data_IF_264152665438
#
_entry.id   IF_264152665438
#
_cell.length_a   1.000
_cell.length_b   1.000
_cell.length_c   1.000
_cell.angle_alpha   90.00
_cell.angle_beta   90.00
_cell.angle_gamma   90.00
#
_symmetry.space_group_name_H-M   'P 1'
#
loop_
_entity.id
_entity.type
_entity.pdbx_description
1 polymer ?
#
# COMPACT_ATOMS: atom_id res chain seq x y z
N UNK A 1 9.82 16.78 -9.70
CA UNK A 1 10.85 15.57 -9.84
C UNK A 1 10.23 14.09 -9.30
N UNK A 2 10.43 13.35 -10.00
CA UNK A 2 10.05 11.83 -10.08
C UNK A 2 11.10 11.23 -9.58
N UNK A 3 10.98 10.89 -7.60
CA UNK A 3 12.44 11.00 -6.80
C UNK A 3 12.67 8.96 -7.28
N UNK A 4 13.79 8.46 -8.11
CA UNK A 4 13.98 7.32 -8.24
C UNK A 4 14.59 6.62 -6.84
N UNK A 5 13.71 5.51 -6.38
CA UNK A 5 13.28 4.89 -5.80
C UNK A 5 14.39 4.15 -4.86
N UNK A 6 15.47 3.89 -5.91
CA UNK A 6 16.84 3.42 -5.66
C UNK A 6 18.65 4.08 -4.88
N UNK A 7 17.83 4.84 -3.73
CA UNK A 7 18.78 6.00 -3.21
C UNK A 7 18.81 5.85 -2.39
N UNK A 8 17.44 5.40 -1.73
CA UNK A 8 17.27 5.27 -0.06
C UNK A 8 18.28 4.09 0.50
N UNK A 9 19.76 3.92 0.59
CA UNK A 9 20.86 3.53 0.93
C UNK A 9 20.55 3.55 2.98
N UNK A 10 20.65 1.84 3.31
CA UNK A 10 21.03 1.32 4.91
C UNK A 10 19.54 1.68 5.77
N UNK A 11 18.17 1.42 5.23
CA UNK A 11 16.98 0.95 5.80
C UNK A 11 17.67 -0.83 6.43
N UNK A 12 17.61 -0.92 7.44
CA UNK A 12 17.54 -2.40 7.80
C UNK A 12 15.83 -3.01 7.52
N UNK A 13 15.17 -2.63 6.41
CA UNK A 13 13.76 -3.39 6.56
C UNK A 13 13.81 -4.35 4.79
N UNK A 14 14.59 -5.21 5.43
CA UNK A 14 14.66 -6.27 4.31
C UNK A 14 13.75 -7.38 4.79
N UNK A 15 13.13 -7.34 5.68
CA UNK A 15 12.64 -8.39 6.57
C UNK A 15 11.04 -8.62 5.91
N UNK A 16 10.62 -10.07 5.47
CA UNK A 16 9.34 -9.71 5.03
C UNK A 16 8.74 -11.59 5.79
N UNK A 17 7.78 -10.97 6.26
CA UNK A 17 6.41 -11.91 7.42
C UNK A 17 6.04 -12.58 6.23
N UNK A 18 5.92 -14.02 6.65
CA UNK A 18 5.31 -15.21 5.38
C UNK A 18 4.28 -15.38 6.69
N UNK A 19 2.54 -15.10 5.58
CA UNK A 19 1.48 -15.42 6.94
C UNK A 19 1.44 -17.36 6.68
N UNK A 20 2.25 -18.17 6.21
CA UNK A 20 1.91 -19.22 5.95
C UNK A 20 3.17 -19.92 7.29
N UNK A 21 4.11 -19.40 7.26
CA UNK A 21 5.08 -19.72 8.53
C UNK A 21 4.74 -19.23 9.54
N UNK A 22 4.20 -18.03 9.84
CA UNK A 22 3.76 -17.08 10.58
C UNK A 22 5.24 -16.79 11.27
N UNK A 23 5.90 -16.11 10.48
CA UNK A 23 7.15 -15.37 10.76
C UNK A 23 7.96 -15.12 10.14
N UNK A 24 8.66 -13.94 10.16
CA UNK A 24 9.67 -13.15 9.92
C UNK A 24 11.07 -13.93 9.03
N UNK A 25 11.32 -13.23 8.15
CA UNK A 25 12.61 -14.10 7.10
C UNK A 25 12.95 -12.65 6.42
N UNK A 26 14.61 -12.71 6.47
CA UNK A 26 15.70 -11.90 5.89
C UNK A 26 15.31 -12.04 4.40
N UNK A 27 14.72 -11.43 3.81
CA UNK A 27 14.27 -11.39 2.36
C UNK A 27 12.85 -12.20 2.11
N UNK A 28 12.94 -13.15 1.05
CA UNK A 28 11.73 -14.22 0.54
C UNK A 28 12.01 -15.26 1.84
N UNK A 29 10.78 -15.63 1.68
CA UNK A 29 10.15 -17.31 2.83
C UNK A 29 10.75 -18.03 1.64
N UNK A 30 12.07 -18.58 2.59
CA UNK A 30 13.15 -20.04 1.82
C UNK A 30 11.48 -21.06 1.22
N UNK A 31 10.60 -21.20 2.56
CA UNK A 31 9.53 -22.37 1.63
C UNK A 31 9.01 -22.40 0.74
N UNK A 32 8.08 -20.83 0.79
CA UNK A 32 7.39 -20.36 -0.01
C UNK A 32 7.93 -19.66 -0.97
N UNK A 33 8.73 -19.41 -0.92
CA UNK A 33 9.25 -18.18 -2.02
C UNK A 33 8.73 -16.35 -1.76
N UNK A 34 8.53 -15.76 -2.85
CA UNK A 34 8.13 -14.21 -2.51
C UNK A 34 6.70 -14.21 -2.69
N UNK A 35 6.40 -12.79 -2.16
CA UNK A 35 5.34 -12.16 -2.25
C UNK A 35 4.73 -12.08 -3.32
N UNK A 36 3.32 -12.81 -4.17
CA UNK A 36 3.56 -12.25 -5.56
C UNK A 36 3.06 -10.92 -5.60
N UNK A 37 3.05 -10.24 -6.60
CA UNK A 37 2.93 -8.79 -7.16
C UNK A 37 1.64 -8.97 -7.94
N UNK A 38 0.84 -7.96 -6.83
CA UNK A 38 -0.54 -7.80 -7.98
C UNK A 38 -0.23 -5.97 -8.76
N UNK A 39 0.63 -6.27 -9.88
CA UNK A 39 0.60 -5.20 -10.79
C UNK A 39 -0.31 -3.87 -10.88
N UNK A 40 0.01 -2.50 -10.51
CA UNK A 40 -0.83 -1.37 -10.73
C UNK A 40 -1.18 -1.58 -12.60
N UNK A 41 -2.52 -1.13 -13.09
CA UNK A 41 -2.40 -0.70 -14.03
C UNK A 41 -1.84 0.18 -14.60
N UNK A 42 -0.71 0.16 -15.30
CA UNK A 42 0.49 1.42 -16.11
C UNK A 42 0.11 2.47 -16.71
N UNK A 43 0.11 3.10 -15.77
CA UNK A 43 0.04 4.93 -16.39
C UNK A 43 1.35 5.66 -16.06
N UNK A 44 1.41 6.61 -17.14
CA UNK A 44 2.22 7.42 -17.51
C UNK A 44 2.63 8.61 -16.38
N UNK A 45 3.94 8.52 -15.64
CA UNK A 45 4.16 9.11 -14.40
C UNK A 45 3.80 10.82 -15.23
N UNK A 46 3.69 11.84 -14.30
CA UNK A 46 3.68 12.99 -14.30
C UNK A 46 2.82 13.79 -15.22
N UNK A 47 1.32 12.94 -15.76
CA UNK A 47 0.44 13.95 -16.68
C UNK A 47 -0.14 14.53 -15.45
N UNK A 48 -0.91 15.51 -15.35
CA UNK A 48 -1.60 16.06 -14.07
C UNK A 48 -2.88 16.35 -13.88
N UNK A 49 -3.05 14.53 -14.30
CA UNK A 49 -4.42 13.55 -14.29
C UNK A 49 -4.64 13.89 -12.70
N UNK A 50 -5.76 14.38 -12.44
CA UNK A 50 -6.36 14.13 -11.37
C UNK A 50 -7.30 12.99 -11.17
N UNK A 51 -7.33 12.12 -12.10
CA UNK A 51 -7.93 10.76 -12.13
C UNK A 51 -6.57 9.98 -12.19
N UNK A 52 -5.47 9.80 -12.20
CA UNK A 52 -4.84 8.68 -11.79
C UNK A 52 -4.52 8.26 -10.95
N UNK A 53 -4.48 8.17 -9.74
CA UNK A 53 -5.08 7.31 -9.00
C UNK A 53 -6.36 6.11 -8.85
N UNK A 54 -7.14 6.63 -10.05
CA UNK A 54 -8.10 5.56 -10.39
C UNK A 54 -7.97 5.22 -11.56
N UNK A 55 -6.98 5.43 -12.78
CA UNK A 55 -6.47 4.60 -13.55
C UNK A 55 -5.31 3.82 -13.06
N UNK A 56 -5.04 3.36 -12.23
CA UNK A 56 -3.83 2.68 -12.05
C UNK A 56 -4.42 1.32 -10.87
N UNK A 57 -5.71 1.24 -11.17
CA UNK A 57 -6.34 0.28 -10.11
C UNK A 57 -5.97 -0.98 -11.39
N UNK A 58 -5.83 -1.81 -10.31
CA UNK A 58 -6.07 -3.27 -11.05
C UNK A 58 -7.42 -3.55 -11.46
N UNK A 59 -7.40 -4.42 -12.62
CA UNK A 59 -8.50 -5.24 -12.94
C UNK A 59 -9.34 -6.14 -12.03
N UNK A 60 -8.52 -6.63 -11.00
CA UNK A 60 -8.80 -7.20 -10.05
C UNK A 60 -10.13 -6.57 -8.69
N UNK A 61 -9.99 -4.76 -9.33
CA UNK A 61 -10.58 -4.54 -8.20
C UNK A 61 -11.66 -3.13 -8.52
N UNK A 62 -12.23 -2.50 -7.80
CA UNK A 62 -13.22 -1.89 -8.36
C UNK A 62 -13.60 -0.56 -6.85
N UNK A 63 -13.35 0.69 -7.29
CA UNK A 63 -13.97 1.54 -6.27
C UNK A 63 -15.14 1.13 -6.64
N UNK A 64 -15.93 1.64 -4.81
CA UNK A 64 -17.63 1.70 -4.52
C UNK A 64 -17.65 2.75 -3.47
N UNK A 65 -19.40 3.00 -3.29
CA UNK A 65 -19.20 3.71 -1.72
C UNK A 65 -18.78 2.70 -0.44
N UNK A 66 -18.49 3.20 0.00
CA UNK A 66 -17.54 2.70 1.39
C UNK A 66 -19.07 2.98 2.13
N UNK A 67 -18.83 1.54 3.11
CA UNK A 67 -19.37 1.14 3.96
C UNK A 67 -18.87 2.13 5.66
N UNK A 68 -17.93 2.58 5.75
CA UNK A 68 -17.53 3.54 6.83
C UNK A 68 -18.29 4.52 7.01
N UNK A 69 -18.06 5.45 5.44
CA UNK A 69 -19.32 6.62 5.55
C UNK A 69 -20.05 6.61 4.08
N UNK A 70 -20.70 7.15 4.39
CA UNK A 70 -22.03 7.54 3.14
C UNK A 70 -21.28 8.15 1.89
N UNK A 71 -20.50 9.16 2.53
CA UNK A 71 -19.79 10.13 1.82
C UNK A 71 -18.26 9.67 0.96
N UNK A 72 -17.59 8.37 1.97
CA UNK A 72 -16.07 8.29 0.92
C UNK A 72 -16.05 6.86 0.39
N UNK A 73 -15.00 6.76 -0.33
CA UNK A 73 -15.12 5.82 -1.82
C UNK A 73 -14.23 4.79 -0.99
N UNK A 74 -14.56 3.17 -1.08
CA UNK A 74 -13.54 2.17 -0.63
C UNK A 74 -13.32 1.38 -2.35
N UNK A 75 -12.14 0.77 -2.20
CA UNK A 75 -11.79 -0.62 -2.89
C UNK A 75 -12.10 -1.38 -2.20
N UNK A 76 -12.93 -2.22 -3.45
CA UNK A 76 -13.53 -3.86 -2.90
C UNK A 76 -12.11 -4.53 -4.08
N UNK A 77 -12.61 -6.24 -3.68
CA UNK A 77 -12.06 -7.38 -4.69
C UNK A 77 -13.22 -7.36 -5.58
N UNK A 78 -13.02 -7.48 -7.30
CA UNK A 78 -14.05 -8.24 -7.50
C UNK A 78 -13.42 -9.69 -8.26
N UNK A 79 -12.89 -10.30 -7.38
CA UNK A 79 -12.81 -11.75 -7.87
C UNK A 79 -11.92 -12.21 -6.11
N UNK A 80 -12.22 -13.90 -5.49
CA UNK A 80 -11.08 -14.22 -4.81
C UNK A 80 -9.65 -13.91 -5.10
N UNK A 81 -8.84 -13.44 -4.13
CA UNK A 81 -7.61 -12.99 -4.39
C UNK A 81 -6.85 -14.18 -3.53
N UNK A 82 -6.26 -15.22 -4.32
CA UNK A 82 -5.14 -16.30 -3.27
C UNK A 82 -4.03 -15.41 -2.07
N UNK A 83 -3.81 -16.17 -1.24
CA UNK A 83 -2.63 -15.69 -0.23
C UNK A 83 -1.30 -15.56 -0.96
N UNK A 84 -0.60 -14.58 -0.19
CA UNK A 84 0.52 -14.12 -0.31
C UNK A 84 0.46 -13.35 -1.83
N UNK A 85 -0.35 -12.38 -1.61
CA UNK A 85 0.17 -11.46 -2.78
C UNK A 85 0.30 -10.03 -1.98
N UNK A 86 1.20 -9.22 -2.45
CA UNK A 86 1.21 -7.89 -2.35
C UNK A 86 0.69 -6.65 -3.08
N UNK A 87 -0.10 -5.60 -3.05
CA UNK A 87 0.11 -4.61 -3.29
C UNK A 87 1.09 -3.83 -3.24
N UNK A 88 1.32 -2.58 -4.59
CA UNK A 88 2.11 -1.19 -3.92
C UNK A 88 3.46 -1.42 -5.22
N UNK A 89 4.14 -0.46 -4.68
CA UNK A 89 4.41 0.55 -3.86
C UNK A 89 3.43 1.14 -3.75
N UNK A 90 2.99 1.89 -2.54
CA UNK A 90 2.05 3.05 -2.01
C UNK A 90 2.71 4.26 -3.14
N UNK A 91 2.24 4.99 -3.62
CA UNK A 91 2.73 6.37 -4.61
C UNK A 91 2.20 7.38 -4.15
N UNK A 92 3.10 8.35 -4.41
CA UNK A 92 3.15 9.68 -3.97
C UNK A 92 4.12 10.92 -3.87
N UNK A 93 3.95 12.27 -3.56
CA UNK A 93 5.03 13.11 -3.06
C UNK A 93 5.90 12.73 -2.18
N UNK A 94 7.18 12.51 -2.09
CA UNK A 94 8.13 12.02 -1.14
C UNK A 94 8.44 13.54 -0.22
N UNK A 95 8.76 13.74 0.92
CA UNK A 95 9.04 14.37 1.65
C UNK A 95 9.84 13.84 2.79
N UNK A 96 11.29 14.76 2.86
CA UNK A 96 12.32 14.74 3.98
C UNK A 96 12.29 15.25 5.31
N UNK A 97 10.97 16.38 5.11
CA UNK A 97 10.78 17.99 6.38
C UNK A 97 10.05 16.94 7.10
N UNK A 98 10.84 17.03 8.08
CA UNK A 98 10.10 16.68 9.39
C UNK A 98 9.20 17.80 10.16
N UNK A 99 9.44 18.87 9.72
CA UNK A 99 8.58 20.13 10.14
C UNK A 99 7.01 20.23 9.18
N UNK A 100 6.74 19.45 8.36
CA UNK A 100 5.28 19.11 7.77
C UNK A 100 4.50 18.39 8.41
N UNK A 101 3.89 19.39 9.42
CA UNK A 101 2.77 18.91 10.89
C UNK A 101 1.68 18.45 9.79
N UNK A 102 1.47 18.97 8.94
CA UNK A 102 -0.13 18.76 8.27
C UNK A 102 0.04 16.64 8.50
N UNK A 103 -0.72 16.23 8.87
CA UNK A 103 -0.96 14.81 8.69
C UNK A 103 -2.20 14.89 8.37
N UNK A 104 -1.87 14.06 6.39
CA UNK A 104 -3.39 14.23 5.89
C UNK A 104 -3.49 12.65 6.34
N UNK A 105 -4.84 12.00 6.40
CA UNK A 105 -5.04 11.06 5.96
C UNK A 105 -4.19 9.60 4.73
N UNK A 106 -3.78 10.30 4.44
CA UNK A 106 -3.00 10.20 3.33
C UNK A 106 -1.35 9.71 3.21
N UNK A 107 -0.63 10.26 4.47
CA UNK A 107 0.67 10.33 4.88
C UNK A 107 0.90 9.21 5.13
N UNK A 108 2.07 8.17 5.20
CA UNK A 108 2.89 7.10 5.62
C UNK A 108 4.50 7.50 5.76
N UNK A 109 4.68 7.43 7.03
CA UNK A 109 6.41 7.60 7.23
C UNK A 109 7.04 6.10 7.17
N UNK A 110 8.12 6.27 6.73
CA UNK A 110 9.45 5.37 6.81
C UNK A 110 10.35 5.78 7.64
N UNK A 111 10.36 4.75 8.31
CA UNK A 111 11.22 4.60 9.71
C UNK A 111 12.58 4.15 9.45
N UNK A 112 14.01 4.56 9.77
CA UNK A 112 15.45 4.22 10.16
C UNK A 112 15.28 4.01 11.45
N UNK A 113 15.36 2.33 12.12
CA UNK A 113 15.23 2.44 13.82
C UNK A 113 13.71 3.66 14.06
N UNK A 114 14.17 4.03 15.06
CA UNK A 114 12.80 4.99 15.85
C UNK A 114 12.84 6.40 15.15
N UNK A 115 13.93 6.60 13.87
CA UNK A 115 13.52 7.94 13.35
C UNK A 115 12.84 7.75 12.08
N UNK A 116 12.18 8.70 12.12
CA UNK A 116 11.17 9.22 10.64
C UNK A 116 12.72 9.29 9.46
N UNK A 117 12.59 8.42 8.70
CA UNK A 117 13.89 8.80 7.77
C UNK A 117 13.38 9.99 6.65
N UNK A 118 12.08 9.39 6.12
CA UNK A 118 11.25 10.32 5.32
C UNK A 118 9.77 9.96 5.12
N UNK A 119 8.98 10.26 4.56
CA UNK A 119 7.45 9.99 3.98
C UNK A 119 7.07 10.43 2.78
N UNK A 120 6.11 9.22 2.52
CA UNK A 120 5.19 9.77 1.19
C UNK A 120 3.69 9.99 1.54
N UNK A 121 3.39 10.87 0.88
CA UNK A 121 2.13 11.60 0.89
C UNK A 121 1.29 11.93 -0.44
N UNK A 122 0.19 10.50 -0.22
CA UNK A 122 -0.48 10.95 -1.23
C UNK A 122 -2.24 11.52 -1.69
N UNK A 123 -2.25 12.85 -0.74
CA UNK A 123 -2.84 13.57 -1.14
C UNK A 123 -3.09 14.31 -2.34
N UNK A 124 -2.30 14.30 -3.60
CA UNK A 124 -2.81 15.06 -4.63
C UNK A 124 -2.71 13.56 -5.59
N UNK A 125 -3.70 13.44 -5.67
CA UNK A 125 -4.36 12.06 -6.70
C UNK A 125 -3.37 11.93 -8.00
N UNK A 126 -2.99 13.15 -8.63
CA UNK A 126 -2.17 12.84 -9.61
C UNK A 126 -0.44 12.39 -9.78
N UNK A 127 -0.30 12.27 -8.59
CA UNK A 127 0.95 11.92 -7.80
C UNK A 127 0.76 10.65 -7.35
N UNK A 128 -0.57 10.27 -6.96
CA UNK A 128 -0.56 8.96 -6.39
C UNK A 128 -1.05 7.72 -7.04
N UNK A 129 -1.56 6.65 -6.57
CA UNK A 129 -2.07 5.20 -6.95
C UNK A 129 -3.08 4.92 -6.24
N UNK A 130 -3.60 4.16 -6.84
CA UNK A 130 -5.38 3.61 -6.29
C UNK A 130 -5.32 3.15 -4.58
N UNK A 131 -4.00 2.68 -4.07
CA UNK A 131 -3.93 2.33 -2.65
C UNK A 131 -4.31 3.65 -1.25
N UNK A 132 -3.81 4.71 -2.37
CA UNK A 132 -4.56 6.01 -1.51
C UNK A 132 -6.21 5.80 -1.03
N UNK A 133 -6.84 5.07 -2.12
CA UNK A 133 -8.48 4.94 -1.75
C UNK A 133 -8.64 3.38 -0.94
N UNK A 134 -7.99 3.15 -0.27
CA UNK A 134 -8.40 1.74 0.49
C UNK A 134 -8.21 2.69 1.80
N UNK A 135 -9.29 1.47 2.67
CA UNK A 135 -9.76 3.24 3.88
C UNK A 135 -9.37 1.95 4.78
N UNK A 136 -9.01 3.11 5.98
CA UNK A 136 -8.44 2.04 7.45
C UNK A 136 -9.62 1.57 8.09
N UNK A 137 -9.40 0.22 8.38
CA UNK A 137 -9.83 -0.50 9.35
C UNK A 137 -10.44 0.03 10.50
N UNK A 138 -11.78 -0.44 11.02
CA UNK A 138 -11.74 0.41 12.21
C UNK A 138 -11.61 -0.60 13.14
N UNK A 139 -11.46 -2.00 13.08
CA UNK A 139 -10.66 -2.83 13.99
C UNK A 139 -9.90 -4.11 13.39
N UNK A 140 -9.15 -4.51 13.91
CA UNK A 140 -8.24 -5.79 13.68
C UNK A 140 -9.42 -6.71 12.92
N UNK A 141 -10.27 -7.01 13.32
CA UNK A 141 -11.33 -7.93 12.60
C UNK A 141 -11.94 -7.82 11.68
N UNK A 142 -11.76 -6.66 11.22
CA UNK A 142 -12.16 -6.24 9.58
C UNK A 142 -11.23 -5.92 8.91
N UNK A 143 -10.02 -5.69 9.45
CA UNK A 143 -8.50 -5.33 8.33
C UNK A 143 -7.96 -6.83 7.81
N UNK A 144 -7.60 -6.17 6.83
CA UNK A 144 -7.49 -7.16 5.41
C UNK A 144 -6.21 -7.66 4.91
N UNK A 145 -5.42 -6.23 4.71
CA UNK A 145 -4.87 -5.59 4.87
C UNK A 145 -3.86 -5.00 5.65
N UNK A 146 -2.21 -5.88 5.73
CA UNK A 146 -1.30 -4.90 6.68
C UNK A 146 -0.43 -4.37 5.96
N UNK A 147 -0.30 -3.01 6.20
CA UNK A 147 1.05 -2.06 5.72
C UNK A 147 2.21 -2.73 5.98
N UNK A 148 3.26 -2.56 4.91
CA UNK A 148 4.76 -3.08 5.22
C UNK A 148 5.29 -2.50 4.70
N UNK A 149 6.71 -2.10 5.58
CA UNK A 149 7.96 -1.05 5.01
C UNK A 149 8.42 -2.24 4.46
N UNK A 150 9.21 -1.65 3.19
CA UNK A 150 10.34 -2.72 2.52
C UNK A 150 11.27 -1.62 1.89
N UNK A 151 12.59 -1.71 1.65
CA UNK A 151 13.81 -0.96 0.84
C UNK A 151 12.87 0.08 1.01
N UNK A 152 12.48 1.17 2.19
CA UNK A 152 12.29 1.99 2.11
C UNK A 152 10.81 3.03 1.27
N UNK A 153 10.20 1.84 0.86
CA UNK A 153 8.46 1.79 0.82
C UNK A 153 7.48 1.14 0.92
N UNK A 154 6.44 1.56 1.01
CA UNK A 154 5.55 1.34 1.49
C UNK A 154 4.38 -0.14 0.38
N UNK A 155 4.08 -0.78 1.15
CA UNK A 155 3.40 -2.08 0.70
C UNK A 155 2.28 -3.00 1.05
N UNK A 156 1.23 -2.91 1.08
CA UNK A 156 -0.04 -3.80 1.39
C UNK A 156 0.19 -5.27 0.96
N UNK A 157 0.09 -6.06 2.01
CA UNK A 157 -0.33 -7.32 2.25
C UNK A 157 -0.80 -8.08 2.94
N UNK A 158 -2.04 -9.00 2.36
CA UNK A 158 -3.24 -9.74 2.63
C UNK A 158 -2.88 -10.70 3.64
N UNK A 159 -3.88 -10.17 4.76
CA UNK A 159 -3.50 -11.27 6.22
C UNK A 159 -4.36 -12.58 6.10
N UNK A 160 -5.23 -12.80 4.95
CA UNK A 160 -5.99 -13.70 4.97
C UNK A 160 -5.43 -14.86 3.97
N UNK A 161 -5.64 -16.22 4.06
CA UNK A 161 -4.99 -17.37 3.23
C UNK A 161 -5.84 -16.80 1.83
N UNK A 162 -7.35 -16.41 1.91
CA UNK A 162 -7.80 -16.38 0.69
C UNK A 162 -8.57 -14.35 0.73
N UNK A 163 -8.45 -14.10 0.29
CA UNK A 163 -9.53 -12.62 -0.10
C UNK A 163 -10.88 -12.81 -0.68
N UNK A 164 -11.80 -12.65 -0.10
CA UNK A 164 -12.91 -12.95 -0.91
C UNK A 164 -13.72 -11.78 -1.69
N UNK A 165 -14.42 -12.53 -3.14
CA UNK A 165 -15.12 -11.53 -4.16
C UNK A 165 -16.35 -10.44 -2.66
N UNK A 166 -16.22 -9.33 -3.28
CA UNK A 166 -17.10 -8.78 -3.01
C UNK A 166 -16.85 -8.25 -1.11
N UNK A 167 -16.09 -8.10 -1.14
CA UNK A 167 -15.68 -7.84 0.29
C UNK A 167 -14.49 -6.17 0.22
N UNK A 168 -14.31 -5.23 1.18
CA UNK A 168 -13.79 -4.61 1.09
C UNK A 168 -12.29 -4.45 1.06
N UNK A 169 -11.16 -3.94 0.67
CA UNK A 169 -10.25 -3.45 1.11
C UNK A 169 -9.91 -2.86 1.90
N UNK A 170 -9.52 -2.89 3.47
CA UNK A 170 -9.52 -2.43 4.38
C UNK A 170 -7.89 -2.67 5.34
N UNK A 171 -7.43 -1.67 5.49
CA UNK A 171 -5.61 -1.58 6.10
C UNK A 171 -5.94 -1.26 7.26
N UNK A 172 -5.03 -1.78 7.89
CA UNK A 172 -4.50 -2.08 9.56
C UNK A 172 -4.24 -0.41 9.90
#
# INVERSE_FOLDING_TARGET
MVINYREVDGLNDNSMFCELCCCDWDGDCPVHGPLKVIQDTKVPPGVGDRKRDVKTLPHFFSTGQSKISESSTGVWADRDLPARHRLGPYEGTLSTDRRQVRTTGYRWKIKKGDRVHHSVNAEDPSCSNWLRRVNCARSEEEANLIPFQHRGLIYFRFVTICFKFGYSCLVS
#
